data_IF_344259593039
#
_entry.id   IF_344259593039
#
_cell.length_a   1.000
_cell.length_b   1.000
_cell.length_c   1.000
_cell.angle_alpha   90.00
_cell.angle_beta   90.00
_cell.angle_gamma   90.00
#
_symmetry.space_group_name_H-M   'P 1'
#
loop_
_entity.id
_entity.type
_entity.pdbx_description
1 polymer ?
#
# COMPACT_ATOMS: atom_id res chain seq x y z
N UNK A 1 24.29 -15.01 -0.28
CA UNK A 1 23.41 -14.00 0.22
C UNK A 1 23.31 -12.92 -0.82
N UNK A 2 22.51 -12.68 -1.47
CA UNK A 2 22.36 -11.54 -2.24
C UNK A 2 22.15 -10.26 -1.51
N UNK A 3 23.37 -9.35 -1.85
CA UNK A 3 23.71 -8.07 -1.62
C UNK A 3 22.56 -7.40 -2.11
N UNK A 4 21.01 -6.52 -1.20
CA UNK A 4 20.24 -6.10 -1.38
C UNK A 4 20.51 -4.56 -1.52
N UNK A 5 20.26 -3.38 -2.93
CA UNK A 5 20.49 -2.44 -2.89
C UNK A 5 20.28 -1.37 -1.97
N UNK A 6 21.14 -0.86 -1.16
CA UNK A 6 20.93 0.21 0.02
C UNK A 6 20.01 1.25 -1.06
N UNK A 7 18.72 1.23 -0.35
CA UNK A 7 17.49 2.19 -0.74
C UNK A 7 17.73 3.61 0.41
N UNK A 8 18.08 5.12 -0.10
CA UNK A 8 18.35 5.91 0.84
C UNK A 8 17.01 6.60 1.58
N UNK A 9 16.94 7.32 2.28
CA UNK A 9 16.19 7.65 3.16
C UNK A 9 15.37 8.36 2.64
N UNK A 10 15.45 9.49 1.47
CA UNK A 10 14.30 10.37 0.40
C UNK A 10 14.18 9.34 -0.93
N UNK A 11 14.58 8.48 -1.06
CA UNK A 11 13.68 6.89 -1.90
C UNK A 11 12.64 6.24 -1.12
N UNK A 12 13.00 6.08 0.18
CA UNK A 12 12.15 5.61 0.92
C UNK A 12 11.03 6.46 1.17
N UNK A 13 11.12 7.87 1.21
CA UNK A 13 10.10 8.63 1.11
C UNK A 13 9.12 8.61 0.01
N UNK A 14 9.92 8.95 -1.07
CA UNK A 14 9.35 8.49 -2.66
C UNK A 14 8.34 7.97 -2.66
N UNK A 15 8.83 6.20 -2.35
CA UNK A 15 8.30 4.97 -2.44
C UNK A 15 6.59 5.30 -1.44
N UNK A 16 7.07 5.60 -0.64
CA UNK A 16 5.59 5.82 0.61
C UNK A 16 4.24 7.06 0.06
N UNK A 17 5.20 8.15 -0.39
CA UNK A 17 4.38 9.14 -0.73
C UNK A 17 3.69 8.85 -2.48
N UNK A 18 4.69 8.14 -3.71
CA UNK A 18 4.06 7.70 -4.98
C UNK A 18 2.80 6.60 -4.39
N UNK A 19 2.99 5.66 -3.29
CA UNK A 19 2.15 4.75 -3.11
C UNK A 19 0.77 5.46 -2.48
N UNK A 20 0.48 6.58 -1.36
CA UNK A 20 0.22 7.30 -0.72
C UNK A 20 -0.89 8.16 -1.90
N UNK A 21 -0.16 8.61 -2.85
CA UNK A 21 -0.80 9.63 -3.97
C UNK A 21 -1.67 8.18 -5.08
N UNK A 22 -1.43 7.21 -5.07
CA UNK A 22 -2.38 6.37 -5.91
C UNK A 22 -3.41 5.72 -5.06
N UNK A 23 -2.89 5.64 -3.64
CA UNK A 23 -4.31 5.30 -2.60
C UNK A 23 -5.30 6.46 -2.52
N UNK A 24 -5.00 7.69 -2.20
CA UNK A 24 -5.64 8.87 -2.35
C UNK A 24 -6.63 9.01 -3.71
N UNK A 25 -6.43 8.64 -5.13
CA UNK A 25 -6.79 8.76 -5.94
C UNK A 25 -7.56 7.83 -5.67
N UNK A 26 -7.05 6.76 -5.61
CA UNK A 26 -7.86 5.58 -5.30
C UNK A 26 -9.41 5.77 -4.61
N UNK A 27 -9.03 5.95 -3.64
CA UNK A 27 -10.09 6.63 -2.37
C UNK A 27 -11.10 7.31 -3.12
N UNK A 28 -10.45 8.61 -3.68
CA UNK A 28 -11.74 9.21 -4.01
C UNK A 28 -12.25 8.53 -5.41
N UNK A 29 -12.00 7.87 -6.16
CA UNK A 29 -12.20 6.70 -7.45
C UNK A 29 -13.56 6.17 -6.33
N UNK A 30 -13.40 5.80 -5.49
CA UNK A 30 -14.91 5.11 -5.03
C UNK A 30 -15.44 5.76 -3.91
N UNK A 31 -15.24 7.17 -4.01
CA UNK A 31 -16.34 7.70 -2.96
C UNK A 31 -17.79 7.83 -3.33
N UNK A 32 -18.56 7.25 -4.69
CA UNK A 32 -19.65 7.50 -5.24
C UNK A 32 -20.03 5.91 -5.98
N UNK A 33 -19.18 5.48 -6.45
CA UNK A 33 -19.55 4.29 -7.05
C UNK A 33 -18.67 2.79 -7.04
N UNK A 34 -18.73 2.13 -6.45
CA UNK A 34 -17.66 1.18 -6.15
C UNK A 34 -18.30 -0.14 -7.82
N UNK A 35 -17.39 -0.61 -8.44
CA UNK A 35 -17.15 -1.63 -9.28
C UNK A 35 -18.19 -3.00 -8.94
N UNK A 36 -18.76 -3.60 -9.53
CA UNK A 36 -19.44 -4.82 -8.92
C UNK A 36 -18.74 -5.98 -8.91
N UNK A 37 -17.67 -5.61 -9.39
CA UNK A 37 -16.51 -7.03 -9.32
C UNK A 37 -15.61 -6.94 -7.75
N UNK A 38 -16.01 -5.76 -7.10
CA UNK A 38 -15.40 -5.49 -6.04
C UNK A 38 -16.29 -5.94 -4.98
N UNK A 39 -17.38 -5.97 -4.89
CA UNK A 39 -18.76 -6.44 -3.86
C UNK A 39 -17.87 -7.88 -3.25
N UNK A 40 -17.19 -8.60 -3.53
CA UNK A 40 -17.14 -9.59 -2.02
C UNK A 40 -15.96 -9.00 -1.23
N UNK A 41 -15.43 -8.14 -2.10
CA UNK A 41 -14.22 -7.10 -0.97
C UNK A 41 -14.60 -6.51 -0.23
N UNK A 42 -15.57 -5.74 -0.21
CA UNK A 42 -16.75 -5.18 0.25
C UNK A 42 -17.47 -5.21 1.34
N UNK A 43 -17.65 -6.58 1.61
CA UNK A 43 -18.74 -7.26 2.02
C UNK A 43 -17.65 -8.18 3.34
N UNK A 44 -16.15 -7.84 3.54
CA UNK A 44 -15.04 -8.16 4.18
C UNK A 44 -14.88 -7.26 5.28
N UNK A 45 -15.13 -5.98 4.24
CA UNK A 45 -14.12 -4.57 5.21
C UNK A 45 -15.21 -4.17 6.00
N UNK A 46 -14.25 -3.73 7.39
CA UNK A 46 -15.30 -2.98 8.47
C UNK A 46 -15.81 -1.50 8.15
N UNK A 47 -15.19 -1.12 7.34
CA UNK A 47 -15.59 0.10 6.08
C UNK A 47 -15.48 0.08 4.89
N UNK A 48 -16.03 1.11 4.47
CA UNK A 48 -16.41 1.17 3.08
C UNK A 48 -15.04 0.86 1.77
N UNK A 49 -15.48 0.59 0.87
CA UNK A 49 -13.68 0.62 -0.20
C UNK A 49 -13.14 1.75 0.02
N UNK A 50 -13.61 3.31 -0.14
CA UNK A 50 -13.31 4.86 -0.07
C UNK A 50 -12.61 5.21 0.93
N UNK A 51 -13.32 4.81 2.32
CA UNK A 51 -12.41 4.61 3.51
C UNK A 51 -11.07 4.06 3.85
N UNK A 52 -11.41 2.86 3.57
CA UNK A 52 -10.55 2.06 3.34
C UNK A 52 -9.20 2.33 2.94
N UNK A 53 -9.15 2.48 1.81
CA UNK A 53 -8.17 3.20 0.81
C UNK A 53 -7.57 4.86 1.63
N UNK A 54 -8.56 5.49 2.05
CA UNK A 54 -8.40 6.86 2.30
C UNK A 54 -7.18 6.40 3.55
N UNK A 55 -7.49 5.77 4.52
CA UNK A 55 -7.14 5.31 5.77
C UNK A 55 -5.65 4.86 5.61
N UNK A 56 -5.53 3.79 4.05
CA UNK A 56 -4.21 3.60 3.90
C UNK A 56 -3.71 4.77 3.08
N UNK A 57 -4.05 5.63 2.79
CA UNK A 57 -3.53 6.67 2.24
C UNK A 57 -2.68 7.56 3.15
N UNK A 58 -3.37 7.64 4.33
CA UNK A 58 -3.48 8.18 5.39
C UNK A 58 -1.82 7.73 5.71
N UNK A 59 -2.08 7.05 6.55
CA UNK A 59 -0.91 5.78 6.69
C UNK A 59 0.69 6.44 6.02
N UNK A 60 0.83 6.05 4.90
CA UNK A 60 1.37 6.33 3.74
C UNK A 60 1.66 7.73 3.57
N UNK A 61 0.61 8.84 3.78
CA UNK A 61 1.04 10.21 3.97
C UNK A 61 2.27 10.46 4.79
N UNK A 62 1.56 10.48 6.29
CA UNK A 62 2.55 10.19 7.28
C UNK A 62 3.51 9.30 6.99
N UNK A 63 4.07 8.43 6.65
CA UNK A 63 5.27 8.05 6.49
C UNK A 63 6.12 8.32 5.27
N UNK A 64 5.50 9.43 4.69
CA UNK A 64 6.04 9.89 4.00
C UNK A 64 7.02 11.24 4.17
N UNK A 65 5.89 12.32 4.73
CA UNK A 65 5.89 13.52 5.31
C UNK A 65 6.70 13.66 6.35
N UNK A 66 6.69 12.75 7.46
CA UNK A 66 7.19 12.69 8.66
C UNK A 66 8.43 12.97 8.94
N UNK A 67 9.24 13.40 9.86
CA UNK A 67 10.85 13.54 10.24
C UNK A 67 11.13 11.88 10.34
N UNK A 68 12.52 11.69 10.00
CA UNK A 68 12.40 10.28 10.43
C UNK A 68 13.73 9.79 11.57
N UNK A 69 13.93 11.16 12.21
CA UNK A 69 14.83 11.28 13.63
C UNK A 69 14.11 10.89 14.77
N UNK A 70 14.53 10.46 15.68
CA UNK A 70 13.93 10.88 17.44
C UNK A 70 12.24 9.87 16.99
N UNK A 71 11.55 10.36 18.28
CA UNK A 71 10.40 9.80 18.33
C UNK A 71 9.08 9.78 17.18
N UNK A 72 9.39 10.77 16.77
CA UNK A 72 8.65 10.81 15.26
C UNK A 72 8.91 10.27 14.09
N UNK A 73 10.38 9.50 14.35
CA UNK A 73 10.89 8.57 13.25
C UNK A 73 10.42 7.79 13.40
N UNK A 74 10.27 6.97 14.78
CA UNK A 74 9.34 5.58 14.87
C UNK A 74 8.06 5.52 13.97
N UNK A 75 7.13 6.68 14.77
CA UNK A 75 5.56 6.75 13.94
C UNK A 75 5.76 6.73 12.57
N UNK A 76 7.01 7.62 12.01
CA UNK A 76 7.01 7.36 10.26
C UNK A 76 7.47 6.35 9.41
N UNK A 77 8.36 5.50 10.49
CA UNK A 77 8.67 4.12 9.95
C UNK A 77 7.17 2.90 10.22
N UNK A 78 6.91 3.54 11.28
CA UNK A 78 5.34 2.24 11.35
C UNK A 78 4.47 2.62 10.28
N UNK A 79 4.00 3.70 10.27
CA UNK A 79 3.13 4.23 9.73
C UNK A 79 3.74 4.05 7.85
N UNK A 80 4.73 4.04 7.66
CA UNK A 80 5.21 3.28 6.06
C UNK A 80 4.98 2.30 5.64
N UNK A 81 5.44 0.99 7.05
CA UNK A 81 5.21 -0.06 7.06
C UNK A 81 3.76 -0.65 6.85
N UNK A 82 3.09 -0.19 8.59
CA UNK A 82 1.49 -0.61 7.88
C UNK A 82 1.09 0.00 6.75
N UNK A 83 0.75 1.34 6.52
CA UNK A 83 0.44 1.56 5.01
C UNK A 83 0.90 0.53 3.97
N UNK A 84 2.08 0.02 3.92
CA UNK A 84 2.23 -0.27 2.59
C UNK A 84 1.76 -2.12 2.91
N UNK A 85 2.01 -2.73 4.09
CA UNK A 85 1.13 -3.54 4.57
C UNK A 85 -0.41 -4.12 3.97
N UNK A 86 -1.18 -2.80 4.67
CA UNK A 86 -2.32 -2.90 4.10
C UNK A 86 -2.58 -2.77 2.22
N UNK A 87 -2.02 -1.68 2.10
CA UNK A 87 -1.98 -1.49 0.48
C UNK A 87 -1.70 -3.36 -0.25
N UNK A 88 -0.92 -3.79 0.35
CA UNK A 88 -0.61 -4.98 -0.63
C UNK A 88 -1.74 -5.96 -0.48
N UNK A 89 -2.34 -6.54 1.20
CA UNK A 89 -3.26 -7.00 1.26
C UNK A 89 -4.54 -6.22 0.45
N UNK A 90 -5.29 -5.31 0.16
CA UNK A 90 -6.05 -4.94 -0.76
C UNK A 90 -5.68 -4.57 -1.85
N UNK A 91 -4.80 -4.55 -2.62
CA UNK A 91 -4.10 -4.85 -4.05
C UNK A 91 -4.12 -6.36 -4.24
N UNK A 92 -4.13 -7.27 -3.10
CA UNK A 92 -4.03 -9.04 -3.05
C UNK A 92 -6.27 -9.34 -3.34
N UNK A 93 -6.71 -8.74 -2.08
CA UNK A 93 -8.03 -8.37 -2.45
C UNK A 93 -8.05 -8.20 -3.63
N UNK A 94 -8.30 -7.55 -4.31
CA UNK A 94 -8.44 -6.94 -5.45
C UNK A 94 -7.80 -7.90 -6.86
N UNK A 95 -6.65 -8.37 -6.42
CA UNK A 95 -6.31 -9.62 -7.58
C UNK A 95 -7.56 -10.65 -7.59
N UNK A 96 -7.76 -11.24 -6.47
CA UNK A 96 -8.37 -12.29 -6.46
C UNK A 96 -9.72 -11.89 -7.37
N UNK A 97 -10.48 -10.37 -6.29
CA UNK A 97 -11.93 -10.19 -6.57
C UNK A 97 -12.34 -10.22 -8.21
N UNK A 98 -11.32 -9.38 -9.01
CA UNK A 98 -10.81 -9.28 -10.40
C UNK A 98 -10.61 -10.85 -11.07
N UNK A 99 -10.06 -11.65 -10.53
CA UNK A 99 -9.80 -13.12 -11.14
C UNK A 99 -10.89 -14.59 -11.12
N UNK A 100 -11.82 -13.44 -9.92
CA UNK A 100 -12.96 -14.82 -10.15
C UNK A 100 -13.79 -13.95 -10.77
N UNK A 101 -14.00 -12.75 -11.23
CA UNK A 101 -15.06 -11.75 -12.19
C UNK A 101 -15.41 -12.48 -13.20
N UNK A 102 -16.37 -12.49 -14.00
CA UNK A 102 -16.87 -13.44 -15.57
C UNK A 102 -16.31 -12.02 -16.57
N UNK A 103 -15.82 -12.68 -17.76
CA UNK A 103 -15.33 -12.15 -18.63
C UNK A 103 -13.77 -11.96 -18.40
N UNK A 104 -13.64 -10.97 -18.87
CA UNK A 104 -12.17 -10.13 -19.04
C UNK A 104 -11.82 -9.65 -17.92
N UNK A 105 -12.14 -9.56 -16.38
CA UNK A 105 -11.56 -9.64 -15.14
C UNK A 105 -10.28 -10.07 -14.93
N UNK A 106 -9.61 -11.11 -15.36
CA UNK A 106 -8.47 -11.47 -15.59
C UNK A 106 -7.34 -10.87 -16.19
N UNK A 107 -7.75 -9.54 -17.38
CA UNK A 107 -6.58 -8.51 -17.07
C UNK A 107 -6.71 -7.48 -16.06
N UNK A 108 -7.10 -7.55 -15.30
CA UNK A 108 -7.34 -6.23 -14.17
C UNK A 108 -6.72 -7.16 -13.06
N UNK A 109 -6.77 -8.68 -12.97
CA UNK A 109 -6.64 -9.44 -11.74
C UNK A 109 -4.95 -9.38 -12.13
N UNK A 110 -3.94 -9.59 -13.42
CA UNK A 110 -2.84 -9.78 -13.60
C UNK A 110 -1.96 -8.49 -13.32
N UNK A 111 -2.94 -7.40 -13.32
CA UNK A 111 -2.13 -5.88 -13.31
C UNK A 111 -1.98 -5.58 -11.48
N UNK A 112 -3.25 -6.29 -10.59
CA UNK A 112 -3.37 -6.33 -9.46
C UNK A 112 -2.34 -7.35 -8.71
N UNK A 113 -1.74 -8.16 -9.25
CA UNK A 113 -0.46 -9.08 -8.95
C UNK A 113 0.40 -8.51 -8.87
N UNK A 114 0.98 -7.85 -10.24
CA UNK A 114 2.17 -7.17 -10.63
C UNK A 114 2.12 -6.01 -9.54
N UNK A 115 1.14 -5.66 -8.71
CA UNK A 115 1.30 -4.16 -8.07
C UNK A 115 1.06 -5.15 -6.56
N UNK A 116 0.79 -5.88 -6.07
CA UNK A 116 0.71 -6.61 -5.15
C UNK A 116 2.85 -7.41 -4.90
N UNK A 117 3.17 -7.60 -5.79
CA UNK A 117 4.36 -8.01 -5.38
C UNK A 117 5.05 -6.69 -5.70
N UNK A 118 4.81 -5.81 -6.11
CA UNK A 118 5.79 -4.59 -5.97
C UNK A 118 5.65 -3.93 -4.66
N UNK A 119 4.45 -3.86 -3.75
CA UNK A 119 3.94 -3.50 -3.07
C UNK A 119 4.67 -4.36 -1.81
N UNK A 120 4.70 -5.92 -2.14
CA UNK A 120 5.56 -6.55 -1.06
C UNK A 120 7.13 -6.25 -1.00
N UNK A 121 7.60 -5.96 -2.35
CA UNK A 121 9.26 -5.52 -1.80
C UNK A 121 9.06 -4.02 -1.62
N UNK A 122 8.55 -2.73 -1.97
CA UNK A 122 8.47 -1.67 -0.96
C UNK A 122 8.15 -2.52 0.07
N UNK A 123 7.42 -2.66 0.58
CA UNK A 123 7.36 -3.37 2.32
C UNK A 123 8.35 -3.72 2.79
N UNK A 124 9.39 -4.58 2.30
CA UNK A 124 10.58 -5.20 2.58
C UNK A 124 11.62 -4.13 2.77
N UNK A 125 11.80 -3.36 1.42
CA UNK A 125 12.32 -1.91 1.67
C UNK A 125 12.37 -0.99 2.75
N UNK A 126 10.96 -0.47 2.93
CA UNK A 126 10.63 0.12 3.99
C UNK A 126 11.30 -0.58 5.60
N UNK A 127 10.66 -1.83 5.81
CA UNK A 127 10.74 -2.75 6.66
C UNK A 127 12.37 -2.90 7.44
N UNK A 128 13.33 -2.88 6.01
CA UNK A 128 14.53 -3.33 6.56
C UNK A 128 15.28 -1.87 6.94
N UNK A 129 14.92 -0.49 6.04
CA UNK A 129 15.86 0.58 7.00
C UNK A 129 15.67 0.65 8.64
N UNK A 130 14.71 -0.40 9.42
CA UNK A 130 14.70 -0.24 10.70
C UNK A 130 15.85 -1.30 11.44
N UNK A 131 16.84 -2.01 10.36
CA UNK A 131 18.01 -2.80 11.06
C UNK A 131 19.46 -1.63 11.57
N UNK A 132 19.57 -0.76 10.44
CA UNK A 132 21.23 -0.07 10.95
C UNK A 132 21.08 0.82 11.46
N UNK A 133 20.08 1.66 12.07
CA UNK A 133 20.10 2.82 13.51
C UNK A 133 19.94 2.52 14.41
N UNK A 134 19.96 0.94 15.46
CA UNK A 134 20.17 0.27 15.92
C UNK A 134 21.77 0.03 16.65
N UNK A 135 22.43 0.40 16.07
CA UNK A 135 23.68 -0.17 16.62
C UNK A 135 24.34 1.24 16.77
#
# INVERSE_FOLDING_TARGET
MLAWPRVSPAGLRLISGGWALWSWITALAYLHKEPSSLDPVSMWLPLNLAWTWAFIALLLTLGAVLPRHGKTGKIARGCATLGTAFLAGMLAAFMVAYGLSDGRGWVSAKNYAALTVAAFICSRLLGRGHGEVAK
#
